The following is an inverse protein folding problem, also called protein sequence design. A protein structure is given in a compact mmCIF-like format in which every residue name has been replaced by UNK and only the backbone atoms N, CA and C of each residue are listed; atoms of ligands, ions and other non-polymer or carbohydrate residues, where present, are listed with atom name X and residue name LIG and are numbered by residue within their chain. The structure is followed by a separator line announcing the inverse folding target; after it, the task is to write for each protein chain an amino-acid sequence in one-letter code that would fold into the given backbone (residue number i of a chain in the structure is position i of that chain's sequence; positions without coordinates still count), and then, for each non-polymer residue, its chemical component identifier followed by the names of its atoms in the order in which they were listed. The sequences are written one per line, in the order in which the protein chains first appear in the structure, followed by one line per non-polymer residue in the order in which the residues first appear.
data_IF_296808828002
#
_entry.id   IF_296808828002
#
_cell.length_a   1.000
_cell.length_b   1.000
_cell.length_c   1.000
_cell.angle_alpha   90.00
_cell.angle_beta   90.00
_cell.angle_gamma   90.00
#
_symmetry.space_group_name_H-M   'P 1'
#
loop_
_entity.id
_entity.type
_entity.pdbx_description
1 polymer ?
#
# COMPACT_ATOMS: atom_id res chain seq x y z
N UNK A 1 -12.38 -8.66 1.74
CA UNK A 1 -12.17 -10.24 2.08
C UNK A 1 -12.89 -11.10 1.03
N UNK A 2 -12.73 -12.29 0.21
CA UNK A 2 -13.66 -12.51 -0.10
C UNK A 2 -13.00 -12.76 -1.72
N UNK A 3 -11.94 -12.60 -2.08
CA UNK A 3 -11.14 -12.65 -3.11
C UNK A 3 -10.56 -14.16 -2.91
N UNK A 4 -10.26 -15.09 -4.01
CA UNK A 4 -9.13 -16.03 -4.25
C UNK A 4 -7.90 -15.22 -4.50
N UNK A 5 -7.62 -14.66 -3.98
CA UNK A 5 -6.24 -13.95 -3.80
C UNK A 5 -5.82 -13.05 -2.34
N UNK A 6 -4.58 -12.72 -2.06
CA UNK A 6 -4.57 -11.92 -0.96
C UNK A 6 -4.24 -10.65 -1.76
N UNK A 7 -5.16 -9.46 -1.62
CA UNK A 7 -4.67 -8.33 -1.78
C UNK A 7 -4.95 -7.66 -0.85
N UNK A 8 -3.48 -6.44 -0.79
CA UNK A 8 -3.69 -5.34 0.14
C UNK A 8 -3.88 -4.19 -0.59
N UNK A 9 -4.15 -3.14 0.68
CA UNK A 9 -4.14 -1.56 -0.22
C UNK A 9 -3.44 -0.75 0.46
N UNK A 10 -2.97 -0.08 -0.27
CA UNK A 10 -2.35 1.98 0.47
C UNK A 10 -4.02 2.51 1.27
N UNK A 11 -3.59 3.49 2.24
CA UNK A 11 -4.64 3.70 2.67
C UNK A 11 -4.75 5.23 2.44
N UNK A 12 -4.02 5.80 1.37
CA UNK A 12 -4.62 7.03 0.81
C UNK A 12 -4.61 7.08 -0.60
N UNK A 13 -4.94 8.06 -0.97
CA UNK A 13 -5.59 8.35 -2.38
C UNK A 13 -4.50 8.85 -3.43
N UNK A 14 -4.52 9.17 -4.61
CA UNK A 14 -3.33 9.18 -5.46
C UNK A 14 -2.40 10.65 -5.28
N UNK A 15 -3.17 11.53 -4.35
CA UNK A 15 -1.79 12.87 -4.31
C UNK A 15 -1.58 13.43 -5.24
N UNK A 16 -2.42 13.81 -6.21
CA UNK A 16 -1.90 14.66 -7.28
C UNK A 16 -1.07 16.03 -7.31
N UNK A 17 -1.30 16.42 -6.13
CA UNK A 17 -0.65 17.27 -5.54
C UNK A 17 0.99 17.32 -5.07
N UNK A 18 1.09 15.91 -5.11
CA UNK A 18 2.53 15.13 -4.98
C UNK A 18 3.58 14.69 -5.99
N UNK A 19 2.59 14.86 -7.00
CA UNK A 19 3.24 14.00 -8.38
C UNK A 19 4.65 14.46 -8.27
N UNK A 20 5.60 13.98 -9.18
CA UNK A 20 7.04 14.38 -9.53
C UNK A 20 7.67 14.99 -7.97
N UNK A 21 7.11 14.76 -7.34
CA UNK A 21 7.61 16.46 -5.98
C UNK A 21 8.88 15.16 -4.91
N UNK A 22 8.92 14.07 -5.07
CA UNK A 22 9.34 13.10 -3.85
C UNK A 22 9.28 13.27 -2.45
N UNK A 23 7.49 13.77 -2.21
CA UNK A 23 7.32 14.43 -1.09
C UNK A 23 6.11 13.24 -0.37
N UNK A 24 5.65 12.29 -1.21
CA UNK A 24 4.84 11.21 -0.42
C UNK A 24 5.74 10.64 0.15
N UNK A 25 4.58 10.14 1.82
CA UNK A 25 5.26 9.37 2.57
C UNK A 25 4.61 7.80 1.97
N UNK A 26 5.87 6.75 1.76
CA UNK A 26 5.77 5.65 1.63
C UNK A 26 5.12 4.73 2.89
N UNK A 27 4.88 4.96 4.16
CA UNK A 27 4.74 4.36 5.02
C UNK A 27 3.85 3.22 4.58
N UNK A 28 2.38 4.06 4.28
CA UNK A 28 0.84 2.64 4.15
C UNK A 28 1.34 2.21 2.89
N UNK A 29 2.28 1.89 1.91
CA UNK A 29 2.53 1.23 1.11
C UNK A 29 3.52 -0.07 1.98
N UNK A 30 4.39 0.35 2.51
CA UNK A 30 4.88 -0.51 3.68
C UNK A 30 4.70 -1.41 4.07
N UNK A 31 3.34 -0.83 5.10
CA UNK A 31 2.65 -1.68 5.89
C UNK A 31 1.68 -2.81 5.00
N UNK A 32 1.23 -2.08 3.99
CA UNK A 32 0.41 -3.37 2.89
C UNK A 32 0.96 -3.84 2.99
N UNK A 33 2.25 -4.30 2.02
CA UNK A 33 3.75 -4.99 1.66
C UNK A 33 3.53 -6.04 2.75
N UNK A 34 4.15 -5.66 3.89
CA UNK A 34 4.50 -6.35 5.27
C UNK A 34 3.19 -7.33 5.36
N UNK A 35 1.72 -6.40 5.60
CA UNK A 35 0.93 -7.52 5.74
C UNK A 35 0.54 -8.91 4.75
N UNK A 36 0.96 -8.42 3.27
CA UNK A 36 1.01 -9.41 2.72
C UNK A 36 2.27 -10.99 3.14
N UNK A 37 3.41 -10.15 3.22
CA UNK A 37 4.31 -11.35 3.94
C UNK A 37 4.10 -11.91 4.92
N UNK A 38 3.35 -11.33 5.81
CA UNK A 38 3.33 -11.98 7.24
C UNK A 38 2.19 -13.06 6.64
N UNK A 39 1.22 -12.92 5.71
CA UNK A 39 0.31 -13.78 5.07
C UNK A 39 0.82 -14.84 4.77
N UNK A 40 1.86 -14.80 3.93
CA UNK A 40 2.22 -16.22 3.50
C UNK A 40 3.45 -16.64 3.99
N UNK A 41 3.55 -16.73 5.16
CA UNK A 41 4.62 -17.08 6.41
C UNK A 41 4.15 -17.74 7.33
#
# INVERSE_FOLDING_TARGET
LGLPIIRTSVAHGTAFDKVGKGTASPESLIKAIELIYGSIT
#
